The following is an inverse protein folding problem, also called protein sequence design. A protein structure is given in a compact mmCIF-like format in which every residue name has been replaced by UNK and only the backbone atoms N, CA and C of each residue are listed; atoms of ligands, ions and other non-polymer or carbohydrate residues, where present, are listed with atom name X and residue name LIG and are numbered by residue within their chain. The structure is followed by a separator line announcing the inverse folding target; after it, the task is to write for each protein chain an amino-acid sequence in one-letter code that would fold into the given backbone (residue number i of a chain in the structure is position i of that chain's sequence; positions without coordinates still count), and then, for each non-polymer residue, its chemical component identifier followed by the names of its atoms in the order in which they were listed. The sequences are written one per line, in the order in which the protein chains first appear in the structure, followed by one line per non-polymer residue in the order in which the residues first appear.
data_IF_556701760864
#
_entry.id   IF_556701760864
#
_cell.length_a   1.000
_cell.length_b   1.000
_cell.length_c   1.000
_cell.angle_alpha   90.00
_cell.angle_beta   90.00
_cell.angle_gamma   90.00
#
_symmetry.space_group_name_H-M   'P 1'
#
loop_
_entity.id
_entity.type
_entity.pdbx_description
1 polymer ?
#
# COMPACT_ATOMS: atom_id res chain seq x y z
N UNK A 1 1.33 -5.39 10.32
CA UNK A 1 2.64 -4.56 11.18
C UNK A 1 3.72 -4.42 10.82
N UNK A 2 4.72 -4.80 10.17
CA UNK A 2 6.12 -4.73 9.41
C UNK A 2 5.63 -3.33 8.22
N UNK A 3 4.56 -3.20 7.70
CA UNK A 3 4.08 -2.09 6.91
C UNK A 3 3.71 -0.93 7.43
N UNK A 4 3.03 -1.28 8.69
CA UNK A 4 2.43 -0.35 9.54
C UNK A 4 3.08 0.46 10.66
N UNK A 5 4.62 -0.27 10.05
CA UNK A 5 6.24 0.29 10.77
C UNK A 5 6.55 0.68 9.54
N UNK A 6 6.81 0.04 8.33
CA UNK A 6 7.56 0.92 7.56
C UNK A 6 6.70 2.48 6.80
N UNK A 7 5.18 2.00 7.22
CA UNK A 7 4.47 3.91 6.92
C UNK A 7 5.17 4.73 7.95
N UNK A 8 6.13 4.37 8.60
CA UNK A 8 5.95 5.08 9.89
C UNK A 8 7.35 4.64 10.65
N UNK A 9 8.72 4.71 9.56
CA UNK A 9 9.92 4.61 10.38
C UNK A 9 10.92 6.08 9.92
N UNK A 10 10.38 6.64 10.58
CA UNK A 10 11.00 7.87 11.64
C UNK A 10 11.74 7.54 12.90
N UNK A 11 13.15 8.52 13.47
CA UNK A 11 13.45 8.14 14.54
C UNK A 11 12.62 9.16 15.50
N UNK A 12 11.61 8.71 16.03
CA UNK A 12 11.17 9.37 17.22
C UNK A 12 11.75 8.35 18.23
N UNK A 13 12.82 8.30 18.98
CA UNK A 13 13.70 7.74 19.97
C UNK A 13 11.95 7.71 21.09
N UNK A 14 11.91 6.72 20.91
CA UNK A 14 11.21 5.73 22.01
C UNK A 14 11.88 4.88 23.32
N UNK A 15 12.69 6.32 23.62
CA UNK A 15 13.51 6.45 24.69
C UNK A 15 12.69 6.53 26.00
N UNK A 16 12.32 5.45 26.81
CA UNK A 16 11.90 5.46 28.33
C UNK A 16 10.18 5.68 28.46
N UNK A 17 9.66 4.18 28.46
CA UNK A 17 8.49 3.95 29.14
C UNK A 17 7.82 2.38 28.54
N UNK A 18 6.64 2.26 28.97
CA UNK A 18 6.65 0.70 29.48
C UNK A 18 5.30 0.60 27.47
N UNK A 19 5.78 -0.49 27.57
CA UNK A 19 5.43 -0.88 25.74
C UNK A 19 5.82 0.86 24.67
N UNK A 20 6.54 0.65 24.33
CA UNK A 20 6.97 2.03 23.28
C UNK A 20 6.69 1.83 21.89
N UNK A 21 6.10 0.31 21.61
CA UNK A 21 5.65 0.50 20.51
C UNK A 21 4.33 0.62 20.20
N UNK A 22 3.35 -0.05 20.99
CA UNK A 22 1.72 0.98 21.44
C UNK A 22 1.98 2.30 21.89
N UNK A 23 2.48 2.68 22.59
CA UNK A 23 2.57 4.22 22.62
C UNK A 23 3.06 5.12 21.20
N UNK A 24 3.53 4.39 20.64
CA UNK A 24 3.98 5.32 19.29
C UNK A 24 2.35 4.77 18.34
N UNK A 25 2.49 3.75 18.07
CA UNK A 25 0.73 3.88 17.61
C UNK A 25 -0.30 4.46 18.44
N UNK A 26 -0.46 4.22 19.29
CA UNK A 26 -1.91 5.65 20.23
C UNK A 26 -1.58 7.09 19.54
N UNK A 27 -0.53 7.66 19.24
CA UNK A 27 -0.28 9.34 19.47
C UNK A 27 -0.24 8.98 17.34
N UNK A 28 0.20 7.54 17.08
CA UNK A 28 -0.71 7.91 15.41
C UNK A 28 -2.09 7.88 14.80
N UNK A 29 -2.33 7.43 15.96
CA UNK A 29 -3.96 7.18 15.86
C UNK A 29 -4.74 8.60 16.04
N UNK A 30 -3.98 9.20 17.67
CA UNK A 30 -4.48 10.72 17.78
C UNK A 30 -4.14 11.88 16.41
N UNK A 31 -2.69 11.82 16.01
CA UNK A 31 -2.61 12.41 14.79
C UNK A 31 -3.93 12.33 13.87
N UNK A 32 -4.08 10.88 13.41
CA UNK A 32 -5.38 10.60 12.41
C UNK A 32 -6.97 11.28 12.37
N UNK A 33 -7.05 11.20 13.89
CA UNK A 33 -8.02 11.87 14.31
C UNK A 33 -8.62 13.30 14.20
N UNK A 34 -7.41 13.90 13.95
CA UNK A 34 -6.99 15.14 13.79
C UNK A 34 -7.18 15.60 12.22
N UNK A 35 -6.90 14.33 11.43
CA UNK A 35 -7.78 14.59 10.12
C UNK A 35 -8.74 14.28 9.52
N UNK A 36 -9.58 15.15 8.41
CA UNK A 36 -10.73 14.91 8.02
C UNK A 36 -10.97 13.53 7.08
N UNK A 37 -10.45 12.26 7.65
CA UNK A 37 -10.64 11.60 6.96
C UNK A 37 -11.50 10.16 7.63
N UNK A 38 -11.54 8.92 7.13
CA UNK A 38 -12.42 7.73 7.74
C UNK A 38 -11.12 6.55 7.56
N UNK A 39 -10.18 6.70 8.54
CA UNK A 39 -9.08 5.49 8.39
C UNK A 39 -9.60 4.27 8.45
N UNK A 40 -9.26 3.43 7.77
CA UNK A 40 -9.37 1.96 7.65
C UNK A 40 -8.30 0.98 7.73
N UNK A 41 -7.77 0.37 8.76
CA UNK A 41 -6.74 -0.31 9.04
C UNK A 41 -6.60 -1.93 8.04
N UNK A 42 -6.20 -2.20 7.07
CA UNK A 42 -5.87 -3.81 6.70
C UNK A 42 -4.47 -4.06 6.91
N UNK A 43 -5.09 -5.80 8.01
CA UNK A 43 -3.79 -6.56 7.88
C UNK A 43 -4.09 -7.75 6.89
N UNK A 44 -2.89 -8.44 6.60
CA UNK A 44 -2.87 -9.65 6.52
C UNK A 44 -3.34 -10.52 6.67
N UNK A 45 -4.24 -11.85 6.07
CA UNK A 45 -4.69 -13.02 6.78
C UNK A 45 -3.68 -14.12 6.81
N UNK A 46 -4.43 -15.36 6.77
CA UNK A 46 -3.75 -16.60 7.30
C UNK A 46 -3.16 -17.24 5.80
N UNK A 47 -3.99 -16.60 4.57
CA UNK A 47 -3.36 -17.29 3.40
C UNK A 47 -2.80 -16.38 2.25
N UNK A 48 -2.03 -15.37 2.82
CA UNK A 48 -0.75 -14.81 2.65
C UNK A 48 0.42 -15.94 2.32
N UNK A 49 0.75 -15.49 1.10
CA UNK A 49 2.89 -16.44 0.87
C UNK A 49 3.31 -16.82 1.85
N UNK A 50 3.77 -17.89 2.22
CA UNK A 50 4.38 -18.61 3.22
C UNK A 50 6.07 -18.01 3.61
N UNK A 51 6.28 -17.59 2.35
CA UNK A 51 7.56 -17.08 2.09
C UNK A 51 7.59 -15.91 0.75
N UNK A 52 8.53 -14.65 1.28
CA UNK A 52 8.87 -13.73 0.63
C UNK A 52 10.10 -13.42 0.57
N UNK A 53 10.74 -13.17 -0.60
CA UNK A 53 12.04 -12.37 -0.62
C UNK A 53 13.21 -13.85 0.18
N UNK A 54 13.12 -15.35 -0.60
CA UNK A 54 14.08 -16.33 -0.41
C UNK A 54 13.70 -16.64 1.52
N UNK A 55 13.06 -15.57 2.28
CA UNK A 55 13.01 -16.25 4.06
C UNK A 55 11.43 -16.37 4.44
N UNK A 56 11.12 -17.22 5.42
CA UNK A 56 9.99 -17.88 5.85
C UNK A 56 9.42 -16.06 6.20
N UNK A 57 8.05 -15.71 5.58
CA UNK A 57 7.71 -14.60 6.38
C UNK A 57 7.24 -15.08 7.92
N UNK A 58 7.96 -13.87 9.09
CA UNK A 58 7.91 -13.84 9.89
C UNK A 58 6.42 -13.84 10.77
N UNK A 59 6.22 -14.90 11.38
CA UNK A 59 4.69 -14.80 12.14
C UNK A 59 5.17 -13.65 13.13
N UNK A 60 4.07 -13.12 12.75
CA UNK A 60 3.71 -11.90 13.41
C UNK A 60 3.42 -11.76 14.81
N UNK A 61 3.62 -10.57 15.60
CA UNK A 61 3.80 -10.64 17.29
C UNK A 61 2.47 -10.30 17.69
N UNK A 62 1.61 -11.57 17.77
CA UNK A 62 0.09 -11.88 17.95
C UNK A 62 -0.14 -11.09 19.10
N UNK A 63 0.48 -10.72 20.16
CA UNK A 63 0.22 -9.82 21.20
C UNK A 63 0.06 -7.80 20.72
N UNK A 64 1.12 -7.70 19.82
CA UNK A 64 1.01 -6.44 18.94
C UNK A 64 -0.18 -5.80 18.43
N UNK A 65 -0.63 -6.94 17.54
CA UNK A 65 -1.64 -6.40 16.33
C UNK A 65 -3.17 -7.02 17.23
N UNK A 66 -2.83 -7.74 18.37
CA UNK A 66 -4.61 -7.69 19.17
C UNK A 66 -4.64 -6.57 19.79
N UNK A 67 -3.90 -5.61 20.23
CA UNK A 67 -3.93 -4.50 21.39
C UNK A 67 -4.18 -3.17 20.64
N UNK A 68 -3.41 -3.56 18.90
CA UNK A 68 -3.22 -2.44 18.03
C UNK A 68 -4.70 -2.26 17.15
N UNK A 69 -5.55 -3.59 17.38
CA UNK A 69 -6.98 -3.56 16.60
C UNK A 69 -7.69 -3.01 18.08
N UNK A 70 -7.43 -3.53 18.85
CA UNK A 70 -8.36 -2.95 20.63
C UNK A 70 -7.85 -0.89 20.78
N UNK A 71 -7.21 -0.43 20.32
CA UNK A 71 -7.05 0.89 20.19
C UNK A 71 -7.41 1.06 18.76
N UNK A 72 -7.57 0.68 17.73
CA UNK A 72 -8.03 1.15 16.58
C UNK A 72 -9.88 0.98 16.63
N UNK A 73 -10.34 0.79 17.49
CA UNK A 73 -11.96 0.36 18.05
C UNK A 73 -11.88 1.70 19.20
N UNK A 74 -11.12 1.48 20.24
CA UNK A 74 -11.07 2.47 21.06
C UNK A 74 -11.33 4.36 20.04
N UNK A 75 -10.63 4.35 18.92
CA UNK A 75 -10.35 5.20 18.66
C UNK A 75 -11.87 6.21 17.58
N UNK A 76 -12.33 4.84 17.95
CA UNK A 76 -13.74 5.05 16.33
C UNK A 76 -13.60 4.71 15.18
N UNK A 77 -11.96 3.85 15.05
CA UNK A 77 -11.76 3.56 14.01
C UNK A 77 -12.09 2.17 13.58
N UNK A 78 -12.20 1.66 11.68
CA UNK A 78 -12.35 0.48 11.33
C UNK A 78 -11.03 -0.21 11.01
N UNK A 79 -10.92 -1.40 11.11
CA UNK A 79 -10.01 -2.16 10.48
C UNK A 79 -10.77 -3.59 9.83
N UNK A 80 -9.92 -4.08 8.99
CA UNK A 80 -10.34 -5.51 8.41
C UNK A 80 -9.38 -6.35 8.28
N UNK A 81 -9.43 -7.65 8.39
CA UNK A 81 -8.90 -9.05 7.94
C UNK A 81 -8.74 -9.53 6.72
N UNK A 82 -7.67 -9.16 5.76
CA UNK A 82 -7.55 -9.84 4.39
C UNK A 82 -7.86 -11.03 4.23
N UNK A 83 -8.00 -11.86 3.70
CA UNK A 83 -7.76 -13.28 3.37
C UNK A 83 -6.11 -13.06 2.81
N UNK A 84 -5.82 -12.77 2.15
CA UNK A 84 -4.36 -12.78 1.75
C UNK A 84 -3.41 -11.27 2.42
N UNK A 85 -2.75 -10.89 1.54
CA UNK A 85 -1.75 -9.77 1.67
C UNK A 85 -2.84 -8.24 1.70
N UNK A 86 -2.89 -7.69 2.61
CA UNK A 86 -3.37 -6.58 3.29
C UNK A 86 -3.28 -5.64 1.14
N UNK A 87 -2.02 -5.89 0.98
CA UNK A 87 -1.63 -4.51 0.11
C UNK A 87 -2.80 -5.00 -1.38
N UNK A 88 -2.57 -6.09 -1.55
CA UNK A 88 -3.73 -6.86 -2.39
C UNK A 88 -4.93 -6.26 -2.01
N UNK A 89 -5.39 -6.58 -1.23
CA UNK A 89 -6.84 -6.22 -0.78
C UNK A 89 -7.02 -4.52 -0.78
N UNK A 90 -6.27 -4.00 -0.29
CA UNK A 90 -6.34 -2.43 -0.18
C UNK A 90 -6.58 -1.96 -1.98
N UNK A 91 -5.33 -2.57 -2.57
CA UNK A 91 -5.65 -2.60 -4.24
C UNK A 91 -6.81 -2.64 -4.65
N UNK A 92 -7.50 -4.07 -4.30
CA UNK A 92 -9.17 -4.10 -4.68
C UNK A 92 -9.86 -3.17 -4.44
N UNK A 93 -9.86 -3.18 -3.06
CA UNK A 93 -11.23 -2.37 -2.48
C UNK A 93 -10.94 -0.95 -2.94
N UNK A 94 -9.58 -0.26 -2.88
CA UNK A 94 -9.66 1.18 -3.87
C UNK A 94 -10.01 0.87 -5.54
N UNK A 95 -10.11 -0.13 -6.46
CA UNK A 95 -10.68 -0.24 -7.51
C UNK A 95 -11.82 -0.41 -7.71
N UNK A 96 -12.65 -0.73 -6.06
CA UNK A 96 -13.67 -0.79 -6.20
C UNK A 96 -14.41 0.48 -5.77
N UNK A 97 -13.88 1.32 -5.55
CA UNK A 97 -14.28 2.18 -4.71
C UNK A 97 -15.35 2.99 -3.57
N UNK A 98 -14.49 1.17 -2.74
CA UNK A 98 -14.59 1.28 -1.48
C UNK A 98 -13.87 2.02 -0.46
N UNK A 99 -13.02 2.18 -0.89
CA UNK A 99 -12.03 3.50 -0.47
C UNK A 99 -11.33 3.73 -1.43
N UNK A 100 -11.08 5.67 -0.84
CA UNK A 100 -10.58 6.62 -2.29
C UNK A 100 -9.41 6.32 -2.06
N UNK A 101 -8.23 5.97 -1.40
CA UNK A 101 -7.06 6.31 -1.29
C UNK A 101 -6.11 5.35 0.02
N UNK A 102 -5.32 4.74 -0.91
CA UNK A 102 -4.18 3.44 -0.05
C UNK A 102 -2.97 4.91 0.65
N UNK A 103 -2.95 4.88 1.88
CA UNK A 103 -1.69 4.75 2.38
C UNK A 103 -0.49 3.76 2.61
N UNK A 104 0.17 3.88 1.70
CA UNK A 104 1.57 2.83 2.33
C UNK A 104 2.77 3.32 1.80
N UNK A 105 3.98 1.99 2.55
CA UNK A 105 5.18 2.52 1.77
C UNK A 105 5.89 1.85 0.95
N UNK A 106 4.49 0.86 0.77
CA UNK A 106 5.14 -0.39 0.26
C UNK A 106 4.87 -0.07 -1.54
N UNK A 107 5.59 -0.44 -2.73
CA UNK A 107 5.36 0.14 -4.12
C UNK A 107 4.04 -1.69 -4.34
N UNK A 108 4.10 -2.57 -3.86
CA UNK A 108 3.14 -3.78 -4.22
C UNK A 108 1.76 -3.23 -4.23
N UNK A 109 1.30 -2.44 -3.64
CA UNK A 109 -0.17 -2.02 -4.21
C UNK A 109 -0.31 -1.29 -5.65
N UNK A 110 0.88 -0.63 -6.21
CA UNK A 110 0.71 -0.39 -6.88
C UNK A 110 0.88 -1.38 -8.42
N UNK A 111 1.52 -2.64 -8.22
CA UNK A 111 1.59 -4.07 -9.19
C UNK A 111 0.02 -4.48 -8.75
N UNK A 112 -0.57 -4.08 -7.71
CA UNK A 112 -1.93 -4.81 -7.09
C UNK A 112 -2.90 -4.25 -8.46
N UNK A 113 -2.61 -3.17 -8.67
CA UNK A 113 -3.49 -1.53 -9.59
C UNK A 113 -3.87 -1.02 -8.58
N UNK A 114 -3.56 -0.38 -7.27
CA UNK A 114 -4.16 0.65 -6.36
C UNK A 114 -3.95 1.49 -7.21
N UNK A 115 -5.25 2.28 -7.50
CA UNK A 115 -5.87 3.70 -8.24
C UNK A 115 -4.69 5.23 -7.34
N UNK A 116 -4.80 5.13 -5.95
CA UNK A 116 -5.06 6.57 -5.28
C UNK A 116 -4.14 6.00 -4.73
N UNK A 117 -2.50 6.38 -4.35
CA UNK A 117 -1.64 5.52 -3.36
C UNK A 117 -1.23 7.04 -3.11
N UNK A 118 -0.60 6.84 -1.35
CA UNK A 118 -0.25 7.94 -0.56
C UNK A 118 0.94 7.72 0.14
N UNK A 119 2.36 8.28 -0.59
CA UNK A 119 3.45 8.03 0.51
C UNK A 119 4.20 9.42 1.18
N UNK A 120 4.63 8.91 2.13
CA UNK A 120 5.29 10.22 2.54
C UNK A 120 6.35 10.25 1.91
N UNK A 121 7.05 11.75 1.94
CA UNK A 121 8.15 12.40 1.26
C UNK A 121 9.27 12.06 2.32
N UNK A 122 9.57 11.62 3.37
CA UNK A 122 10.78 10.99 4.26
C UNK A 122 11.34 10.15 3.75
N UNK A 123 10.28 8.73 3.07
CA UNK A 123 10.62 7.91 2.72
C UNK A 123 10.94 7.72 1.33
N UNK A 124 10.92 8.73 0.15
CA UNK A 124 11.09 9.01 -0.54
C UNK A 124 12.28 9.61 -0.87
N UNK A 125 12.82 10.70 -0.14
CA UNK A 125 13.68 11.54 0.10
C UNK A 125 14.94 10.67 0.44
N UNK A 126 14.88 9.00 1.07
CA UNK A 126 15.96 8.28 1.59
C UNK A 126 16.08 8.28 0.44
N UNK A 127 15.57 6.96 -0.63
CA UNK A 127 15.47 6.37 -1.44
C UNK A 127 16.52 7.32 -2.73
N UNK A 128 15.64 8.47 -2.74
CA UNK A 128 16.70 9.38 -4.13
C UNK A 128 17.30 10.34 -3.44
N UNK A 129 18.43 9.83 -2.30
CA UNK A 129 19.48 11.28 -1.95
C UNK A 129 20.50 11.10 -3.12
N UNK A 130 20.97 12.54 -3.58
CA UNK A 130 21.58 12.87 -3.96
C UNK A 130 23.04 12.96 -3.74
N UNK A 131 24.37 11.65 -4.16
CA UNK A 131 25.84 11.65 -3.95
C UNK A 131 25.81 13.31 -2.86
N UNK A 132 26.48 12.82 -2.07
CA UNK A 132 26.97 14.19 -1.12
C UNK A 132 28.15 14.81 -1.83
N UNK A 133 27.95 16.15 -2.06
CA UNK A 133 29.29 17.05 -2.68
C UNK A 133 30.11 17.22 -1.34
N UNK A 134 31.05 16.78 -1.43
CA UNK A 134 32.41 16.91 -0.66
C UNK A 134 32.10 18.81 -0.02
N UNK A 135 31.88 18.84 0.71
CA UNK A 135 31.74 19.28 1.89
C UNK A 135 30.27 19.73 2.51
N UNK A 136 29.54 19.34 2.36
CA UNK A 136 28.27 19.66 2.77
C UNK A 136 28.50 19.12 3.98
N UNK A 137 27.78 19.90 5.29
CA UNK A 137 28.14 20.11 6.48
C UNK A 137 27.09 19.31 7.14
N UNK A 138 26.11 18.10 6.70
CA UNK A 138 25.30 17.13 7.18
C UNK A 138 23.95 18.28 7.24
N UNK A 139 23.49 19.15 6.96
CA UNK A 139 22.28 19.16 7.47
C UNK A 139 21.25 18.94 7.01
N UNK A 140 20.96 18.10 8.61
CA UNK A 140 19.58 17.05 8.08
C UNK A 140 18.08 18.13 7.55
N UNK A 141 17.97 17.96 5.89
CA UNK A 141 16.73 18.37 5.40
C UNK A 141 15.82 18.54 6.38
N UNK A 142 15.18 19.41 7.08
CA UNK A 142 13.91 19.17 7.65
C UNK A 142 12.88 18.75 6.51
N UNK A 143 12.32 17.94 6.41
CA UNK A 143 11.30 17.16 6.29
C UNK A 143 9.71 17.25 6.70
N UNK A 144 8.94 17.79 6.12
CA UNK A 144 7.52 17.71 7.27
C UNK A 144 7.04 16.25 7.07
N UNK A 145 7.08 16.24 8.63
CA UNK A 145 6.41 14.45 8.60
C UNK A 145 4.89 14.29 8.19
N UNK A 146 4.26 16.04 7.82
CA UNK A 146 3.04 15.81 7.18
C UNK A 146 2.77 15.94 5.99
N UNK A 147 4.04 15.43 5.11
CA UNK A 147 4.17 15.84 3.44
C UNK A 147 4.05 14.88 3.09
N UNK A 148 3.00 14.42 1.89
CA UNK A 148 2.64 13.18 1.24
C UNK A 148 2.58 13.59 -0.22
N UNK A 149 3.20 12.22 -0.98
CA UNK A 149 3.17 12.42 -2.33
C UNK A 149 1.81 11.23 -3.07
N UNK A 150 1.29 11.77 -3.65
CA UNK A 150 -0.18 11.03 -4.52
C UNK A 150 0.29 10.74 -5.51
N UNK A 151 0.49 9.39 -5.62
CA UNK A 151 0.51 8.53 -6.75
C UNK A 151 -1.26 7.88 -7.65
N UNK A 152 -1.31 8.89 -8.83
CA UNK A 152 -2.67 7.81 -9.03
C UNK A 152 -2.58 7.29 -10.53
N UNK A 153 -3.10 6.40 -10.61
CA UNK A 153 -2.89 5.07 -11.68
C UNK A 153 -2.45 6.33 -13.27
N UNK A 154 -4.00 6.73 -13.33
CA UNK A 154 -4.15 8.57 -14.13
C UNK A 154 -3.06 8.90 -14.42
N UNK A 155 -2.20 9.46 -13.49
CA UNK A 155 -0.76 10.53 -13.71
C UNK A 155 0.01 9.30 -13.99
N UNK A 156 0.20 8.63 -13.32
CA UNK A 156 1.45 7.30 -14.02
C UNK A 156 1.29 7.07 -15.42
N UNK A 157 -0.05 6.58 -15.52
CA UNK A 157 0.09 6.41 -17.47
C UNK A 157 -0.02 7.63 -18.18
N UNK A 158 0.04 8.60 -17.78
CA UNK A 158 -0.65 10.15 -18.24
C UNK A 158 0.99 10.95 -18.94
N UNK A 159 1.70 10.51 -17.98
CA UNK A 159 3.51 10.95 -18.14
C UNK A 159 4.03 10.68 -18.65
N UNK A 160 4.70 11.46 -19.96
CA UNK A 160 5.83 11.08 -20.77
C UNK A 160 7.26 9.75 -20.50
N UNK A 161 7.30 10.08 -19.27
CA UNK A 161 8.18 9.24 -19.01
C UNK A 161 8.25 8.25 -18.21
N UNK A 162 7.28 7.79 -18.02
CA UNK A 162 6.45 6.85 -16.64
C UNK A 162 5.69 6.23 -17.97
N UNK A 163 4.26 6.45 -18.67
CA UNK A 163 3.50 5.52 -19.08
C UNK A 163 3.68 4.44 -19.11
N UNK A 164 2.92 3.79 -17.72
CA UNK A 164 3.06 2.85 -17.28
C UNK A 164 1.75 2.47 -17.14
N UNK A 165 0.94 0.89 -17.30
CA UNK A 165 -0.07 0.64 -17.33
C UNK A 165 -0.16 -0.27 -16.37
N UNK A 166 -1.05 -1.04 -15.84
CA UNK A 166 -0.98 -2.18 -14.85
C UNK A 166 -0.31 -3.29 -15.16
N UNK A 167 -0.89 -3.55 -16.61
CA UNK A 167 0.33 -4.88 -17.07
C UNK A 167 1.58 -4.49 -17.44
N UNK A 168 1.54 -3.08 -17.41
CA UNK A 168 3.67 -2.60 -17.68
C UNK A 168 4.07 -2.77 -15.94
N UNK A 169 3.55 -2.22 -14.75
CA UNK A 169 3.90 -2.50 -13.54
C UNK A 169 4.03 -3.73 -13.05
N UNK A 170 3.03 -4.67 -13.61
CA UNK A 170 2.78 -5.87 -13.16
C UNK A 170 4.41 -6.60 -14.09
N UNK A 171 4.15 -6.55 -15.20
CA UNK A 171 5.85 -6.87 -15.91
C UNK A 171 6.91 -6.34 -15.50
N UNK A 172 7.22 -5.38 -14.65
CA UNK A 172 8.51 -4.75 -13.94
C UNK A 172 8.31 -5.29 -12.80
N UNK A 173 7.66 -5.84 -11.99
CA UNK A 173 7.29 -6.80 -11.05
C UNK A 173 8.36 -8.56 -11.30
N UNK A 174 7.74 -8.86 -11.91
CA UNK A 174 8.36 -10.50 -13.02
C UNK A 174 9.26 -9.96 -13.58
N UNK A 175 9.88 -9.09 -14.38
CA UNK A 175 11.19 -9.03 -14.81
C UNK A 175 12.56 -8.51 -13.79
N UNK A 176 12.40 -7.39 -12.95
CA UNK A 176 13.08 -6.95 -11.84
C UNK A 176 13.13 -8.15 -10.67
N UNK A 177 11.85 -8.67 -10.75
CA UNK A 177 12.01 -9.47 -9.35
C UNK A 177 11.20 -8.75 -7.86
N UNK A 178 10.23 -9.31 -7.60
CA UNK A 178 9.55 -8.80 -6.59
C UNK A 178 9.29 -9.50 -4.99
N UNK A 179 8.40 -9.25 -4.19
CA UNK A 179 8.37 -10.22 -2.77
C UNK A 179 8.60 -11.85 -3.54
N UNK A 180 7.52 -11.86 -4.25
CA UNK A 180 7.71 -13.86 -4.44
C UNK A 180 9.13 -14.34 -5.29
N UNK A 181 9.58 -13.34 -5.77
CA UNK A 181 10.45 -14.25 -6.54
C UNK A 181 12.41 -14.10 -5.78
N UNK A 182 12.11 -13.57 -4.63
CA UNK A 182 13.79 -13.69 -3.86
C UNK A 182 14.39 -12.17 -4.38
N UNK A 183 13.64 -11.78 -5.13
CA UNK A 183 14.06 -10.45 -6.00
C UNK A 183 15.19 -11.09 -7.20
N UNK A 184 14.60 -12.40 -7.94
CA UNK A 184 15.61 -12.56 -8.82
C UNK A 184 15.48 -12.28 -10.44
N UNK A 185 14.22 -11.78 -10.29
CA UNK A 185 13.69 -11.44 -11.90
C UNK A 185 14.07 -12.65 -12.96
N UNK A 186 14.15 -11.91 -13.92
CA UNK A 186 14.78 -12.03 -15.54
C UNK A 186 16.14 -12.04 -15.37
N UNK A 187 17.17 -12.62 -14.77
CA UNK A 187 18.59 -12.16 -14.55
C UNK A 187 19.37 -11.76 -15.58
N UNK A 188 20.02 -10.45 -15.53
CA UNK A 188 20.53 -9.57 -16.41
C UNK A 188 19.40 -8.61 -17.11
N UNK A 189 18.29 -8.60 -16.65
CA UNK A 189 16.86 -7.40 -16.87
C UNK A 189 17.58 -6.19 -15.85
N UNK A 190 17.98 -4.92 -16.24
CA UNK A 190 18.02 -3.98 -15.40
C UNK A 190 16.47 -2.62 -15.60
N UNK A 191 15.99 -2.02 -14.50
CA UNK A 191 15.32 -1.10 -14.58
C UNK A 191 14.70 -0.33 -16.07
N UNK A 192 16.26 0.14 -16.56
CA UNK A 192 15.58 0.86 -17.34
C UNK A 192 15.19 0.00 -19.33
N UNK A 193 15.97 -1.45 -19.39
CA UNK A 193 14.99 -2.56 -20.24
C UNK A 193 14.20 -3.15 -19.72
N UNK A 194 13.60 -3.54 -18.35
CA UNK A 194 12.30 -3.65 -18.24
C UNK A 194 11.59 -2.59 -18.10
N UNK A 195 11.45 -1.45 -17.59
CA UNK A 195 10.64 -0.45 -18.09
C UNK A 195 10.92 -0.09 -19.62
N UNK A 196 11.52 -0.22 -20.52
CA UNK A 196 11.68 -0.32 -21.96
C UNK A 196 10.35 -1.71 -22.63
N UNK A 197 10.81 -2.63 -21.55
CA UNK A 197 9.63 -3.67 -22.10
C UNK A 197 8.63 -3.49 -21.45
N UNK A 198 8.20 -2.89 -20.68
CA UNK A 198 6.51 -2.14 -19.98
C UNK A 198 5.90 -0.99 -20.82
N UNK A 199 6.83 -0.42 -21.53
CA UNK A 199 6.04 0.64 -22.26
C UNK A 199 5.65 -0.13 -23.60
N UNK A 200 5.51 -1.49 -23.62
CA UNK A 200 5.29 -2.47 -25.06
C UNK A 200 4.17 -3.36 -24.44
N UNK A 201 3.58 -3.79 -25.38
CA UNK A 201 2.32 -4.46 -24.63
C UNK A 201 2.49 -5.80 -24.34
N UNK A 202 3.42 -6.27 -24.33
CA UNK A 202 3.57 -7.65 -23.43
C UNK A 202 3.24 -7.51 -21.60
N UNK A 203 3.31 -6.53 -21.47
CA UNK A 203 3.03 -6.49 -19.66
C UNK A 203 1.37 -6.54 -19.31
N UNK A 204 0.62 -5.80 -20.40
CA UNK A 204 -1.22 -6.32 -20.93
C UNK A 204 -1.33 -7.21 -21.21
N UNK A 205 -0.51 -8.19 -22.31
CA UNK A 205 -1.35 -9.32 -22.78
C UNK A 205 -0.71 -10.36 -22.17
N UNK A 206 0.69 -10.16 -21.22
CA UNK A 206 0.96 -11.33 -20.06
C UNK A 206 -0.25 -11.23 -18.81
N UNK A 207 -0.65 -10.20 -18.48
CA UNK A 207 -1.54 -9.95 -17.12
C UNK A 207 -2.70 -10.41 -17.74
N UNK A 208 -3.14 -10.11 -18.91
CA UNK A 208 -4.59 -10.77 -19.76
C UNK A 208 -4.55 -12.67 -19.52
N UNK A 209 -3.58 -12.94 -19.65
CA UNK A 209 -3.64 -14.57 -19.85
C UNK A 209 -3.53 -14.87 -18.91
N UNK A 210 -2.72 -14.70 -17.75
CA UNK A 210 -3.07 -15.16 -16.51
C UNK A 210 -4.05 -14.98 -15.77
N UNK A 211 -5.33 -14.00 -16.04
CA UNK A 211 -6.24 -13.50 -15.46
C UNK A 211 -7.22 -14.48 -16.31
N UNK A 212 -7.24 -14.55 -17.41
CA UNK A 212 -8.37 -15.78 -18.18
C UNK A 212 -8.35 -16.86 -18.90
N UNK A 213 -6.63 -17.50 -18.75
CA UNK A 213 -6.18 -19.05 -19.22
C UNK A 213 -6.09 -19.51 -17.97
N UNK A 214 -6.52 -20.79 -18.50
CA UNK A 214 -5.99 -22.33 -17.78
C UNK A 214 -4.36 -22.68 -17.63
N UNK A 215 -3.95 -23.49 -16.94
CA UNK A 215 -3.01 -23.83 -16.29
C UNK A 215 -2.37 -24.28 -18.45
N UNK A 216 -2.99 -25.00 -18.47
CA UNK A 216 -2.11 -25.52 -19.95
C UNK A 216 -2.28 -24.50 -21.04
N UNK A 217 -3.22 -23.82 -21.25
CA UNK A 217 -3.84 -22.71 -22.01
C UNK A 217 -2.69 -21.54 -22.10
N UNK A 218 -1.84 -21.32 -20.39
CA UNK A 218 -1.01 -20.45 -19.81
C UNK A 218 0.18 -21.12 -20.24
N UNK A 219 0.78 -22.11 -19.92
CA UNK A 219 1.71 -22.87 -20.25
C UNK A 219 2.20 -22.99 -22.11
N UNK A 220 0.95 -22.95 -22.68
CA UNK A 220 1.23 -22.80 -24.26
C UNK A 220 1.38 -21.38 -24.59
N UNK A 221 0.57 -20.82 -23.86
CA UNK A 221 0.76 -19.18 -24.27
C UNK A 221 2.05 -18.10 -23.89
N UNK A 222 2.76 -18.97 -22.66
CA UNK A 222 3.87 -18.69 -22.34
C UNK A 222 5.19 -18.90 -22.91
N UNK A 223 5.21 -20.09 -24.09
CA UNK A 223 6.12 -20.02 -25.60
C UNK A 223 5.69 -19.05 -26.60
N UNK A 224 4.95 -18.54 -26.42
CA UNK A 224 4.96 -17.37 -27.60
C UNK A 224 5.29 -16.17 -26.87
N UNK A 225 5.06 -15.87 -25.36
CA UNK A 225 5.13 -14.78 -25.14
C UNK A 225 6.67 -14.64 -24.91
N UNK A 226 7.19 -15.58 -24.60
CA UNK A 226 8.60 -15.88 -24.67
C UNK A 226 9.64 -15.31 -25.93
N UNK A 227 8.91 -15.60 -26.78
CA UNK A 227 9.70 -15.06 -28.59
C UNK A 227 8.85 -13.85 -28.91
N UNK A 228 8.19 -13.61 -28.40
CA UNK A 228 7.71 -11.81 -28.41
C UNK A 228 8.58 -11.09 -27.40
N UNK A 229 8.92 -11.55 -26.35
CA UNK A 229 10.10 -10.63 -25.39
C UNK A 229 11.20 -10.87 -26.23
N UNK A 230 11.74 -11.85 -26.66
CA UNK A 230 13.25 -12.23 -27.36
C UNK A 230 12.62 -11.07 -28.91
N UNK A 231 11.80 -10.70 -29.72
CA UNK A 231 11.39 -10.08 -30.66
C UNK A 231 11.88 -8.19 -29.74
N UNK A 232 11.06 -8.13 -29.11
CA UNK A 232 11.55 -6.77 -28.37
C UNK A 232 12.46 -6.65 -28.08
N UNK A 233 13.93 -7.52 -26.99
CA UNK A 233 15.12 -7.21 -26.74
C UNK A 233 15.80 -7.24 -28.03
N UNK A 234 15.41 -8.12 -29.19
CA UNK A 234 16.60 -7.84 -30.29
C UNK A 234 15.77 -7.00 -31.05
N UNK A 235 14.65 -6.39 -31.65
CA UNK A 235 14.74 -5.01 -32.00
C UNK A 235 13.15 -4.36 -31.45
N UNK A 236 13.46 -3.33 -30.54
CA UNK A 236 12.61 -2.93 -29.98
C UNK A 236 11.76 -2.02 -30.41
N UNK A 237 9.96 -2.32 -30.33
CA UNK A 237 9.34 -1.06 -30.65
C UNK A 237 9.62 0.41 -30.04
N UNK A 238 9.87 0.34 -29.21
CA UNK A 238 10.25 1.73 -28.44
C UNK A 238 11.04 2.97 -29.04
N UNK A 239 11.17 4.09 -29.30
CA UNK A 239 11.93 5.17 -29.94
C UNK A 239 13.35 5.31 -29.05
N UNK A 240 14.49 5.01 -29.82
CA UNK A 240 15.69 5.09 -28.55
C UNK A 240 16.09 3.87 -27.74
N UNK A 241 15.78 2.97 -27.83
CA UNK A 241 15.32 1.54 -27.16
C UNK A 241 16.89 1.10 -27.55
N UNK A 242 17.65 0.54 -26.78
CA UNK A 242 19.11 -0.37 -27.22
C UNK A 242 18.61 -1.66 -27.42
N UNK A 243 19.27 -2.46 -28.26
CA UNK A 243 19.03 -3.45 -28.66
C UNK A 243 19.78 -4.74 -27.21
N UNK A 244 19.30 -5.79 -27.08
CA UNK A 244 19.84 -6.50 -25.92
C UNK A 244 19.70 -7.99 -26.36
N UNK A 245 20.88 -8.57 -27.34
CA UNK A 245 20.78 -9.70 -27.75
C UNK A 245 20.90 -10.96 -27.09
N UNK A 246 22.44 -10.74 -25.90
CA UNK A 246 22.67 -11.33 -24.90
C UNK A 246 21.75 -11.34 -23.70
N UNK A 247 20.96 -10.79 -23.61
CA UNK A 247 19.43 -11.03 -22.61
C UNK A 247 18.47 -12.33 -23.66
N UNK A 248 18.31 -11.70 -24.56
CA UNK A 248 17.25 -12.11 -25.20
C UNK A 248 17.73 -13.88 -25.31
N UNK A 249 19.37 -14.32 -25.53
CA UNK A 249 19.56 -15.68 -25.86
C UNK A 249 19.99 -16.49 -24.54
N UNK A 250 19.64 -15.41 -23.09
CA UNK A 250 19.88 -15.78 -21.50
C UNK A 250 18.21 -16.27 -20.99
N UNK A 251 17.41 -15.95 -21.72
CA UNK A 251 15.70 -16.16 -21.42
C UNK A 251 15.59 -17.61 -21.02
N UNK A 252 15.85 -18.14 -19.81
CA UNK A 252 15.59 -19.79 -19.51
C UNK A 252 13.85 -19.89 -19.56
N UNK A 253 13.55 -21.56 -20.12
CA UNK A 253 12.52 -21.77 -20.88
C UNK A 253 11.43 -21.78 -19.66
N UNK A 254 12.01 -21.99 -18.12
CA UNK A 254 10.78 -22.00 -17.07
C UNK A 254 10.54 -20.46 -16.75
N UNK A 255 10.89 -19.37 -17.42
CA UNK A 255 11.09 -18.26 -17.62
C UNK A 255 9.83 -17.37 -18.34
N UNK A 256 8.83 -17.06 -17.83
CA UNK A 256 7.92 -16.47 -16.01
C UNK A 256 7.38 -17.32 -15.46
N UNK A 257 7.61 -17.97 -13.64
CA UNK A 257 7.26 -18.84 -13.18
C UNK A 257 5.78 -18.54 -13.24
N UNK A 258 4.76 -19.36 -13.25
CA UNK A 258 3.82 -19.36 -13.03
C UNK A 258 3.00 -19.38 -12.05
N UNK A 259 3.44 -19.43 -11.31
CA UNK A 259 2.78 -19.26 -9.57
C UNK A 259 3.08 -18.06 -9.02
N UNK A 260 4.28 -17.30 -9.51
CA UNK A 260 4.60 -16.09 -9.50
C UNK A 260 3.58 -15.19 -10.21
N UNK A 261 3.38 -15.51 -11.33
CA UNK A 261 3.02 -14.75 -12.21
C UNK A 261 1.46 -14.69 -11.47
N UNK A 262 0.51 -15.57 -11.02
CA UNK A 262 -0.53 -15.83 -9.99
C UNK A 262 -0.33 -14.92 -8.79
N UNK A 263 0.38 -14.71 -8.29
CA UNK A 263 0.79 -14.24 -7.19
C UNK A 263 0.34 -12.67 -7.05
N UNK A 264 0.92 -12.15 -8.34
CA UNK A 264 0.84 -11.07 -8.85
C UNK A 264 -0.96 -10.57 -9.40
N UNK A 265 -1.46 -11.34 -10.37
CA UNK A 265 -2.54 -11.11 -11.08
C UNK A 265 -3.94 -11.66 -10.55
N UNK A 266 -3.79 -12.68 -9.33
CA UNK A 266 -4.75 -13.05 -9.14
C UNK A 266 -4.60 -13.56 -7.95
N UNK A 267 -4.27 -12.69 -6.64
CA UNK A 267 -4.02 -12.33 -5.52
C UNK A 267 -5.59 -12.46 -4.60
N UNK A 268 -5.48 -13.50 -3.52
CA UNK A 268 -6.47 -13.89 -2.94
C UNK A 268 -6.56 -12.58 -1.93
N UNK A 269 -8.13 -12.13 -1.84
CA UNK A 269 -8.75 -11.13 -1.71
C UNK A 269 -10.27 -11.32 -1.45
N UNK A 270 -10.87 -10.19 -0.43
CA UNK A 270 -12.27 -10.87 -0.42
C UNK A 270 -13.31 -10.66 -1.01
N UNK A 271 -12.63 -10.50 -2.73
CA UNK A 271 -13.37 -10.52 -3.78
C UNK A 271 -13.61 -12.43 -4.30
N UNK A 272 -12.30 -13.18 -3.89
CA UNK A 272 -12.12 -14.15 -4.66
C UNK A 272 -13.19 -14.94 -4.34
N UNK A 273 -13.78 -15.72 -5.60
CA UNK A 273 -14.92 -17.06 -5.20
C UNK A 273 -14.71 -17.90 -4.04
N UNK A 274 -15.75 -17.88 -3.23
CA UNK A 274 -15.92 -18.77 -2.03
C UNK A 274 -15.23 -17.57 -0.79
N UNK A 275 -14.85 -16.19 -0.67
CA UNK A 275 -15.41 -15.39 0.17
C UNK A 275 -16.38 -14.84 0.39
N UNK A 276 -17.76 -15.09 1.45
CA UNK A 276 -19.32 -14.31 1.19
C UNK A 276 -19.13 -12.68 2.14
N UNK A 277 -17.93 -12.64 3.16
CA UNK A 277 -17.96 -11.35 3.44
C UNK A 277 -17.34 -10.36 2.77
N UNK A 278 -17.87 -9.13 2.03
CA UNK A 278 -17.87 -8.17 1.47
C UNK A 278 -17.52 -7.15 2.62
N UNK A 279 -16.56 -6.26 2.09
CA UNK A 279 -16.38 -4.43 3.23
C UNK A 279 -17.39 -4.42 2.50
N UNK A 280 -18.46 -3.50 3.52
CA UNK A 280 -19.40 -2.62 3.35
C UNK A 280 -19.35 -1.34 3.92
N UNK A 281 -18.24 -0.49 2.79
CA UNK A 281 -18.38 0.84 3.23
C UNK A 281 -19.25 1.81 4.19
N UNK A 282 -20.39 1.01 3.58
CA UNK A 282 -21.77 1.82 4.47
C UNK A 282 -21.62 1.98 5.74
N UNK A 283 -21.06 1.15 6.19
CA UNK A 283 -21.16 0.98 7.64
C UNK A 283 -20.03 1.62 8.56
N UNK A 284 -19.28 2.26 7.54
CA UNK A 284 -17.91 3.27 8.18
C UNK A 284 -18.42 4.57 8.15
N UNK A 285 -18.64 5.21 9.32
CA UNK A 285 -18.85 6.59 9.60
C UNK A 285 -17.77 7.37 10.06
N UNK A 286 -17.82 9.06 10.56
CA UNK A 286 -17.06 9.46 10.93
C UNK A 286 -16.46 9.23 12.74
N UNK A 287 -15.15 8.72 12.72
CA UNK A 287 -14.86 8.17 13.93
C UNK A 287 -15.40 9.24 15.51
N UNK A 288 -15.88 8.35 16.31
CA UNK A 288 -16.12 9.15 17.25
C UNK A 288 -15.51 8.44 18.56
N UNK A 289 -14.29 8.41 19.18
CA UNK A 289 -13.11 7.96 19.74
C UNK A 289 -14.33 8.04 21.48
N UNK A 290 -13.84 6.75 21.66
CA UNK A 290 -14.39 6.21 23.29
C UNK A 290 -13.12 6.61 24.39
N UNK A 291 -13.47 7.87 25.12
CA UNK A 291 -12.30 8.10 26.08
C UNK A 291 -12.31 6.98 27.15
N UNK A 292 -13.08 6.61 27.55
CA UNK A 292 -12.74 5.78 29.08
C UNK A 292 -12.45 4.32 28.19
N UNK A 293 -12.66 4.37 26.73
CA UNK A 293 -11.74 2.74 26.38
C UNK A 293 -10.28 3.22 26.11
N UNK A 294 -9.81 4.39 25.53
CA UNK A 294 -8.71 4.81 25.32
C UNK A 294 -7.84 5.23 26.70
N UNK A 295 -8.71 5.81 27.58
CA UNK A 295 -7.88 5.76 29.01
C UNK A 295 -7.51 4.20 30.10
N UNK A 296 -8.75 3.16 29.49
CA UNK A 296 -8.65 2.22 30.34
C UNK A 296 -7.25 1.80 29.57
N UNK A 297 -7.00 1.52 28.47
CA UNK A 297 -5.90 1.09 27.84
C UNK A 297 -4.31 2.23 27.74
N UNK A 298 -4.49 3.51 27.78
CA UNK A 298 -3.48 4.21 28.58
C UNK A 298 -2.89 3.28 29.85
N UNK A 299 -4.21 3.28 30.66
CA UNK A 299 -4.15 2.82 32.61
C UNK A 299 -2.68 1.45 32.34
N UNK A 300 -3.86 0.48 31.39
CA UNK A 300 -2.84 -0.80 31.17
C UNK A 300 -1.74 -1.03 31.03
N UNK A 301 -1.41 -0.20 30.20
CA UNK A 301 -0.04 -0.44 29.46
C UNK A 301 1.27 0.78 29.03
N UNK A 302 0.42 1.82 29.49
CA UNK A 302 1.49 3.28 30.00
C UNK A 302 1.52 3.36 31.44
N UNK A 303 0.98 2.94 32.03
CA UNK A 303 1.08 3.43 33.38
C UNK A 303 1.15 4.98 34.12
N UNK A 304 0.40 5.51 33.16
CA UNK A 304 0.43 6.96 33.17
C UNK A 304 -0.38 7.30 34.60
N UNK A 305 -0.07 8.01 35.85
CA UNK A 305 -1.29 8.72 36.11
C UNK A 305 -2.24 9.74 35.91
N UNK A 306 -3.23 9.72 36.44
CA UNK A 306 -3.89 10.50 36.40
C UNK A 306 -4.09 11.78 35.55
N UNK A 307 -2.97 12.62 36.11
CA UNK A 307 -2.67 14.33 35.52
C UNK A 307 -1.58 14.07 34.48
N UNK A 308 -0.95 13.11 34.43
CA UNK A 308 -0.36 13.12 33.02
C UNK A 308 -1.20 12.53 32.01
N UNK A 309 -2.18 11.43 32.54
CA UNK A 309 -3.03 10.95 31.21
C UNK A 309 -4.17 12.20 30.97
N UNK A 310 -4.76 12.86 31.64
CA UNK A 310 -5.37 13.80 31.38
C UNK A 310 -4.84 15.23 30.40
N UNK A 311 -3.61 15.39 30.68
CA UNK A 311 -2.71 16.45 29.98
C UNK A 311 -2.54 15.94 28.53
N UNK A 312 -2.01 14.30 28.27
CA UNK A 312 -1.94 13.62 27.18
C UNK A 312 -2.88 13.66 26.30
N UNK A 313 -4.07 13.00 26.87
CA UNK A 313 -5.90 13.54 26.45
C UNK A 313 -5.72 14.97 25.95
N UNK A 314 -6.30 15.76 26.56
CA UNK A 314 -6.27 17.16 26.20
C UNK A 314 -5.00 17.65 24.66
N UNK A 315 -3.93 17.35 25.24
CA UNK A 315 -2.92 17.80 23.56
C UNK A 315 -3.07 17.11 22.42
N UNK A 316 -3.46 15.56 22.88
CA UNK A 316 -3.15 15.02 21.33
C UNK A 316 -4.58 14.48 20.83
N UNK A 317 -5.49 14.26 21.80
CA UNK A 317 -6.67 13.58 21.37
C UNK A 317 -7.98 14.37 21.41
N UNK A 318 -7.91 15.58 21.84
CA UNK A 318 -9.39 16.05 22.19
C UNK A 318 -9.21 16.86 21.09
N UNK A 319 -7.79 17.90 20.41
CA UNK A 319 -8.25 18.42 19.20
C UNK A 319 -8.83 17.21 18.33
N UNK A 320 -8.59 16.12 17.80
CA UNK A 320 -9.02 15.76 17.07
C UNK A 320 -10.77 15.04 17.20
N UNK A 321 -10.88 15.02 18.45
CA UNK A 321 -12.50 14.66 19.23
C UNK A 321 -13.47 16.03 18.12
N UNK A 322 -12.71 17.04 18.81
CA UNK A 322 -13.34 18.44 17.92
C UNK A 322 -13.87 18.45 16.27
N UNK A 323 -12.69 18.10 15.64
CA UNK A 323 -12.46 18.32 14.30
C UNK A 323 -13.54 17.18 14.17
N UNK A 324 -13.47 15.98 14.26
CA UNK A 324 -14.37 15.16 14.08
C UNK A 324 -15.77 15.12 14.27
N UNK A 325 -15.99 15.52 15.30
CA UNK A 325 -17.38 16.39 16.17
C UNK A 325 -17.68 17.40 15.09
N UNK A 326 -17.46 18.08 14.65
CA UNK A 326 -17.72 19.17 13.39
C UNK A 326 -17.90 18.19 12.31
N UNK A 327 -17.14 17.44 11.86
CA UNK A 327 -17.36 16.81 10.51
C UNK A 327 -18.31 15.61 10.70
N UNK A 328 -18.78 15.17 11.32
CA UNK A 328 -19.88 14.68 11.51
C UNK A 328 -21.07 15.51 11.48
N UNK A 329 -21.13 17.00 12.27
CA UNK A 329 -22.28 18.01 11.65
C UNK A 329 -21.97 17.86 10.47
N UNK A 330 -21.48 18.53 10.01
CA UNK A 330 -21.04 18.59 8.55
C UNK A 330 -21.87 17.50 7.85
N UNK A 331 -21.25 16.30 7.56
CA UNK A 331 -22.48 15.56 7.15
C UNK A 331 -23.76 14.71 7.43
N UNK A 332 -24.27 15.51 8.58
CA UNK A 332 -25.38 15.67 8.61
C UNK A 332 -26.50 16.67 7.87
N UNK A 333 -26.20 17.80 8.38
CA UNK A 333 -26.02 18.84 7.55
C UNK A 333 -26.39 19.06 6.12
N UNK A 334 -25.10 18.41 5.58
CA UNK A 334 -25.13 18.53 3.95
C UNK A 334 -26.24 17.50 3.50
N UNK A 335 -26.71 15.99 3.82
CA UNK A 335 -28.28 15.53 3.43
C UNK A 335 -29.37 16.92 4.15
N UNK A 336 -29.46 17.67 4.94
CA UNK A 336 -30.58 17.99 4.96
C UNK A 336 -30.65 19.69 4.14
N UNK A 337 -29.58 19.92 3.69
CA UNK A 337 -29.20 21.31 2.75
C UNK A 337 -30.10 20.90 1.27
N UNK A 338 -29.93 19.68 1.28
CA UNK A 338 -30.32 19.24 -0.32
C UNK A 338 -31.74 19.04 -0.68
N UNK A 339 -32.91 19.26 0.55
CA UNK A 339 -33.62 19.42 0.47
C UNK A 339 -34.91 20.66 0.33
N UNK A 340 -33.79 21.61 -0.01
CA UNK A 340 -34.45 23.36 0.10
C UNK A 340 -33.58 24.03 -0.98
N UNK A 341 -33.94 24.19 -2.08
CA UNK A 341 -33.95 25.31 -3.06
C UNK A 341 -34.38 24.79 -4.48
N UNK A 342 -35.64 23.89 -4.90
CA UNK A 342 -36.02 23.98 -5.85
C UNK A 342 -37.59 24.33 -6.27
N UNK A 343 -38.28 25.02 -5.47
CA UNK A 343 -39.47 25.40 -4.75
C UNK A 343 -39.28 26.66 -4.93
N UNK A 344 -38.71 27.84 -5.73
CA UNK A 344 -38.92 28.98 -5.65
C UNK A 344 -39.60 29.39 -7.00
N UNK A 345 -40.73 29.49 -7.96
CA UNK A 345 -40.98 30.14 -9.02
C UNK A 345 -41.77 31.50 -8.45
#
# INVERSE_FOLDING_TARGET
MVQCEAMFWGPRHAQAGDSPELRTLLFRLAYLLRCTVIPVFVFDGALRPGIKRGKKVRTRAPWLEKHFKEMIRAFGFYYHDAPGEAEAELATMNKAGIIDMIITEDSDALVFGGMCILRRVEVISLLYRPPRSKGDNGKKIKIDPDEYVLYSSKHILAQDNVRLTEGGLFLLAILLGGDYDGNKGLSGCGQKTAHMLALTGLGDSLYLAVKTMDNSELQKYLTVWRDMLRSELLQPSIPGASKHPSLANKIPVAFPNMKILKYYAQPITSWHAGFEQRVVASAWEVPLPDIALISDFCSRFFHWDSDVLLQRLRKNIWPGIIVQSLYRVRQIYSFWLWCSLSEAR
#
